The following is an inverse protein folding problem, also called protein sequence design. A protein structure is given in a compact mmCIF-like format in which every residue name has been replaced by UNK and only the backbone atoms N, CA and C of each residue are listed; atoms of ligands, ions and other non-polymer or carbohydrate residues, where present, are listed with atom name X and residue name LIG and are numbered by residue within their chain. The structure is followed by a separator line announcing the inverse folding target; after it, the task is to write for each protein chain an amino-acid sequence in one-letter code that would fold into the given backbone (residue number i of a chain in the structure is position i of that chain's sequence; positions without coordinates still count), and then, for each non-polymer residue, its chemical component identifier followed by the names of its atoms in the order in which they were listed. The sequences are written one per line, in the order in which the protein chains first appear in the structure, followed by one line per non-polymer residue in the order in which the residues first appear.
data_IF_163678613505
#
_entry.id   IF_163678613505
#
_cell.length_a   1.000
_cell.length_b   1.000
_cell.length_c   1.000
_cell.angle_alpha   90.00
_cell.angle_beta   90.00
_cell.angle_gamma   90.00
#
_symmetry.space_group_name_H-M   'P 1'
#
loop_
_entity.id
_entity.type
_entity.pdbx_description
1 polymer ?
#
# COMPACT_ATOMS: atom_id res chain seq x y z
N UNK A 1 -16.61 -55.77 27.60
CA UNK A 1 -15.67 -54.79 28.18
C UNK A 1 -15.27 -54.00 26.95
N UNK A 2 -16.06 -52.86 26.38
CA UNK A 2 -15.59 -52.29 25.25
C UNK A 2 -15.14 -50.97 25.34
N UNK A 3 -13.47 -51.14 24.81
CA UNK A 3 -12.65 -50.07 25.00
C UNK A 3 -13.04 -48.83 24.03
N UNK A 4 -14.05 -47.83 24.56
CA UNK A 4 -13.91 -46.59 24.23
C UNK A 4 -12.80 -46.02 23.75
N UNK A 5 -12.55 -46.06 22.64
CA UNK A 5 -11.74 -45.25 22.10
C UNK A 5 -12.06 -43.70 21.88
N UNK A 6 -11.74 -42.90 23.26
CA UNK A 6 -11.26 -41.28 23.05
C UNK A 6 -10.56 -41.27 21.77
N UNK A 7 -11.63 -41.24 20.34
CA UNK A 7 -10.59 -40.06 19.86
C UNK A 7 -9.97 -38.83 20.55
N UNK A 8 -8.55 -39.08 20.26
CA UNK A 8 -7.99 -37.63 20.83
C UNK A 8 -8.22 -36.74 19.82
N UNK A 9 -8.97 -35.86 20.17
CA UNK A 9 -9.48 -34.89 19.59
C UNK A 9 -7.89 -33.51 19.61
N UNK A 10 -7.51 -33.61 18.69
CA UNK A 10 -6.42 -32.70 18.49
C UNK A 10 -6.17 -31.32 19.43
N UNK A 11 -5.42 -30.69 20.16
CA UNK A 11 -6.12 -29.61 20.90
C UNK A 11 -5.65 -28.07 20.10
N UNK A 12 -6.57 -27.47 20.78
CA UNK A 12 -6.63 -26.19 20.18
C UNK A 12 -5.57 -25.24 19.88
N UNK A 13 -5.27 -24.59 19.09
CA UNK A 13 -4.03 -24.21 18.67
C UNK A 13 -2.88 -23.23 19.46
N UNK A 14 -1.81 -23.40 19.63
CA UNK A 14 -1.25 -23.48 21.03
C UNK A 14 -1.06 -21.71 21.25
N UNK A 15 -1.21 -20.98 20.59
CA UNK A 15 -0.89 -19.56 20.31
C UNK A 15 -2.62 -19.04 20.69
N UNK A 16 -2.71 -18.59 21.89
CA UNK A 16 -3.88 -17.92 22.92
C UNK A 16 -3.86 -16.10 22.54
N UNK A 17 -4.77 -15.63 22.06
CA UNK A 17 -4.75 -14.14 22.52
C UNK A 17 -6.42 -14.17 23.19
N UNK A 18 -6.55 -13.28 24.07
CA UNK A 18 -7.36 -12.87 24.57
C UNK A 18 -7.87 -11.52 25.35
N UNK A 19 -9.03 -10.84 25.53
CA UNK A 19 -8.91 -9.50 25.76
C UNK A 19 -10.51 -9.80 26.31
N UNK A 20 -10.56 -9.12 27.42
CA UNK A 20 -11.66 -9.19 28.32
C UNK A 20 -12.31 -7.69 28.11
N UNK A 21 -13.59 -7.55 27.47
CA UNK A 21 -14.67 -6.90 27.26
C UNK A 21 -14.83 -5.72 27.95
N UNK A 22 -14.75 -4.57 27.87
CA UNK A 22 -14.70 -3.71 27.83
C UNK A 22 -16.43 -2.69 28.25
N UNK A 23 -16.71 -2.73 29.65
CA UNK A 23 -18.55 -2.55 29.67
C UNK A 23 -18.68 -1.09 28.63
N UNK A 24 -17.83 -0.07 29.00
CA UNK A 24 -17.39 1.52 28.54
C UNK A 24 -16.29 1.64 28.13
N UNK A 25 -16.32 2.44 27.12
CA UNK A 25 -14.65 2.76 26.75
C UNK A 25 -14.98 4.61 26.31
N UNK A 26 -13.99 5.67 26.29
CA UNK A 26 -14.24 6.75 26.05
C UNK A 26 -14.16 7.27 25.20
N UNK A 27 -15.36 8.13 24.84
CA UNK A 27 -15.58 8.55 23.58
C UNK A 27 -14.65 9.72 23.00
N UNK A 28 -13.93 10.59 23.40
CA UNK A 28 -13.45 11.40 23.47
C UNK A 28 -11.74 11.11 23.18
N UNK A 29 -11.48 10.25 23.94
CA UNK A 29 -9.51 9.58 24.17
C UNK A 29 -9.66 8.56 22.17
N UNK A 30 -10.88 8.11 22.03
CA UNK A 30 -10.50 7.66 20.38
C UNK A 30 -10.20 8.46 19.34
N UNK A 31 -10.66 10.25 19.38
CA UNK A 31 -10.19 11.13 18.22
C UNK A 31 -8.64 11.24 18.18
N UNK A 32 -7.86 10.68 19.70
CA UNK A 32 -6.31 10.97 19.90
C UNK A 32 -5.90 9.57 19.75
N UNK A 33 -6.47 8.32 20.38
CA UNK A 33 -5.86 7.37 20.05
C UNK A 33 -4.78 6.88 18.94
N UNK A 34 -5.19 7.30 17.55
CA UNK A 34 -4.17 6.82 16.36
C UNK A 34 -3.16 8.06 16.31
N UNK A 35 -3.23 9.31 16.93
CA UNK A 35 -2.41 9.94 17.44
C UNK A 35 -0.95 9.81 18.41
N UNK A 36 -1.81 9.22 19.37
CA UNK A 36 -0.92 8.50 20.27
C UNK A 36 -0.10 7.43 20.21
N UNK A 37 -0.92 6.79 19.20
CA UNK A 37 -0.25 5.47 18.91
C UNK A 37 1.01 5.47 18.33
N UNK A 38 1.32 7.13 17.03
CA UNK A 38 2.44 7.15 16.41
C UNK A 38 3.77 6.85 17.08
N UNK A 39 4.03 7.58 18.40
CA UNK A 39 5.45 6.37 19.03
C UNK A 39 5.27 5.63 18.94
N UNK A 40 4.53 4.34 19.33
CA UNK A 40 4.43 3.30 19.95
C UNK A 40 4.27 2.39 18.29
N UNK A 41 4.43 2.85 17.06
CA UNK A 41 4.59 2.20 16.01
C UNK A 41 5.76 2.48 15.75
N UNK A 42 6.76 3.78 15.63
CA UNK A 42 7.69 4.03 15.49
C UNK A 42 8.89 2.84 16.68
N UNK A 43 8.45 2.78 17.07
CA UNK A 43 8.94 1.62 18.16
C UNK A 43 9.28 0.29 17.89
N UNK A 44 7.61 -0.17 17.59
CA UNK A 44 7.68 -1.54 17.53
C UNK A 44 7.93 -1.85 15.96
N UNK A 45 8.26 -0.67 14.86
CA UNK A 45 8.76 -0.52 13.85
C UNK A 45 10.17 -1.12 14.02
N UNK A 46 11.01 -0.63 14.84
CA UNK A 46 12.47 -0.62 15.02
C UNK A 46 12.78 -2.06 15.85
N UNK A 47 11.83 -2.68 16.56
CA UNK A 47 11.40 -3.41 17.12
C UNK A 47 11.49 -4.85 16.35
N UNK A 48 10.87 -4.46 14.94
CA UNK A 48 10.25 -5.58 14.02
C UNK A 48 11.78 -5.47 13.12
N UNK A 49 12.51 -4.71 12.76
CA UNK A 49 13.66 -4.65 12.33
C UNK A 49 14.28 -5.67 13.02
N UNK A 50 14.93 -5.84 14.61
CA UNK A 50 15.82 -6.54 15.19
C UNK A 50 14.94 -8.01 14.82
N UNK A 51 13.78 -7.88 15.10
CA UNK A 51 13.51 -9.13 14.87
C UNK A 51 13.84 -9.79 14.05
N UNK A 52 13.29 -9.08 12.80
CA UNK A 52 13.40 -9.90 11.27
C UNK A 52 15.00 -10.64 11.22
N UNK A 53 15.68 -10.12 11.18
CA UNK A 53 17.50 -9.95 11.40
C UNK A 53 17.44 -11.71 12.71
N UNK A 54 16.81 -11.75 14.14
CA UNK A 54 16.96 -12.64 15.15
C UNK A 54 16.09 -13.43 14.20
N UNK A 55 15.00 -13.54 13.37
CA UNK A 55 14.45 -14.68 13.05
C UNK A 55 15.09 -15.55 12.17
N UNK A 56 15.59 -14.50 11.08
CA UNK A 56 16.67 -15.01 10.01
C UNK A 56 17.97 -15.89 10.78
N UNK A 57 18.35 -15.43 12.02
CA UNK A 57 19.58 -16.07 12.45
C UNK A 57 19.41 -17.39 13.17
N UNK A 58 17.63 -17.29 14.08
CA UNK A 58 17.48 -18.50 14.26
C UNK A 58 17.07 -19.49 13.49
N UNK A 59 16.53 -18.92 12.34
CA UNK A 59 16.21 -20.01 11.13
C UNK A 59 17.43 -20.70 10.60
N UNK A 60 18.64 -20.10 11.09
CA UNK A 60 20.07 -20.99 10.89
C UNK A 60 20.63 -21.75 11.81
N UNK A 61 20.26 -21.17 13.25
CA UNK A 61 19.95 -22.23 14.56
C UNK A 61 19.33 -23.14 14.36
N UNK A 62 18.04 -22.96 13.97
CA UNK A 62 16.97 -24.77 14.14
C UNK A 62 17.10 -25.35 12.78
N UNK A 63 18.38 -24.75 11.68
CA UNK A 63 18.24 -25.79 10.73
C UNK A 63 19.55 -26.73 11.39
N UNK A 64 20.84 -25.91 12.29
CA UNK A 64 21.72 -26.69 12.64
C UNK A 64 21.25 -27.49 14.17
N UNK A 65 20.76 -27.03 14.71
CA UNK A 65 20.70 -28.01 15.78
C UNK A 65 19.10 -28.09 16.07
N UNK A 66 18.01 -27.76 15.56
CA UNK A 66 16.85 -28.20 15.82
C UNK A 66 16.08 -27.73 16.89
N UNK A 67 16.39 -26.72 17.52
CA UNK A 67 15.87 -25.69 18.77
C UNK A 67 15.75 -24.51 18.35
N UNK A 68 15.17 -23.95 18.89
CA UNK A 68 14.99 -22.14 18.60
C UNK A 68 15.80 -21.87 20.27
N UNK A 69 16.97 -20.77 19.75
CA UNK A 69 17.70 -20.30 20.85
C UNK A 69 16.78 -19.42 22.00
N UNK A 70 17.23 -19.50 23.59
CA UNK A 70 15.96 -19.18 24.40
C UNK A 70 15.90 -17.61 24.04
N UNK A 71 17.01 -17.24 24.25
CA UNK A 71 17.46 -15.55 24.39
C UNK A 71 16.37 -15.10 23.12
N UNK A 72 16.82 -15.49 21.60
CA UNK A 72 15.49 -15.36 20.46
C UNK A 72 14.26 -15.62 20.77
N UNK A 73 13.94 -16.39 21.27
CA UNK A 73 12.52 -16.86 21.67
C UNK A 73 11.97 -15.59 22.50
N UNK A 74 12.34 -15.49 23.56
CA UNK A 74 12.19 -14.39 24.77
C UNK A 74 12.16 -12.77 24.20
N UNK A 75 12.96 -12.31 22.93
CA UNK A 75 12.88 -11.45 22.35
C UNK A 75 11.59 -11.04 21.56
N UNK A 76 11.31 -12.67 20.69
CA UNK A 76 10.49 -12.40 19.85
C UNK A 76 9.25 -12.34 19.91
N UNK A 77 9.17 -12.96 21.45
CA UNK A 77 7.54 -13.37 21.81
C UNK A 77 7.44 -12.03 23.13
N UNK A 78 8.57 -11.52 23.43
CA UNK A 78 8.43 -10.41 23.92
C UNK A 78 7.70 -9.19 22.82
N UNK A 79 8.15 -9.41 22.03
CA UNK A 79 7.90 -7.90 20.76
C UNK A 79 6.65 -8.42 20.42
N UNK A 80 6.22 -9.32 19.94
CA UNK A 80 4.82 -9.96 19.83
C UNK A 80 3.56 -9.16 20.85
N UNK A 81 4.23 -9.78 21.91
CA UNK A 81 3.19 -9.33 23.27
C UNK A 81 3.14 -7.91 23.28
N UNK A 82 3.78 -7.13 23.00
CA UNK A 82 4.01 -5.21 22.87
C UNK A 82 3.40 -4.93 21.86
N UNK A 83 3.36 -5.63 20.58
CA UNK A 83 2.32 -5.78 19.38
C UNK A 83 1.29 -5.62 19.83
N UNK A 84 0.20 -6.88 20.42
CA UNK A 84 -0.63 -6.84 20.74
C UNK A 84 -1.26 -6.17 21.58
N UNK A 85 -0.84 -5.39 22.24
CA UNK A 85 -0.98 -4.13 23.28
C UNK A 85 -1.23 -2.79 22.14
N UNK A 86 -0.29 -2.84 21.60
CA UNK A 86 -0.60 -1.78 20.44
C UNK A 86 -1.78 -1.99 19.63
N UNK A 87 -2.26 -3.16 19.12
CA UNK A 87 -3.11 -3.60 18.40
C UNK A 87 -4.31 -3.31 19.17
N UNK A 88 -4.47 -3.89 20.78
CA UNK A 88 -5.69 -3.83 21.01
C UNK A 88 -5.78 -2.42 21.52
N UNK A 89 -5.11 -1.17 21.65
CA UNK A 89 -5.34 0.24 22.30
C UNK A 89 -5.87 0.49 20.48
N UNK A 90 -4.86 0.29 19.36
CA UNK A 90 -5.28 0.90 18.38
C UNK A 90 -7.11 0.44 17.59
N UNK A 91 -7.03 -0.92 18.00
CA UNK A 91 -8.66 -1.69 18.05
C UNK A 91 -9.83 -1.42 18.60
N UNK A 92 -9.73 -0.48 19.46
CA UNK A 92 -10.43 0.06 20.36
C UNK A 92 -10.79 -0.84 21.55
N UNK A 93 -10.59 -1.95 21.52
CA UNK A 93 -11.04 -3.18 22.55
C UNK A 93 -10.17 -2.53 23.85
N UNK A 94 -9.32 -2.05 24.56
CA UNK A 94 -9.06 -1.11 25.51
C UNK A 94 -8.36 0.43 25.55
N UNK A 95 -8.70 0.72 26.45
CA UNK A 95 -8.47 2.43 26.65
C UNK A 95 -7.30 3.05 27.40
N UNK A 96 -6.45 2.58 28.11
CA UNK A 96 -5.46 2.13 28.53
C UNK A 96 -4.16 2.06 27.58
N UNK A 97 -3.45 3.38 27.67
CA UNK A 97 -2.39 3.60 26.91
C UNK A 97 -1.35 2.31 26.85
N UNK A 98 -1.15 1.73 26.25
CA UNK A 98 0.01 0.69 26.22
C UNK A 98 1.31 0.66 26.72
N UNK A 99 1.84 0.05 27.52
CA UNK A 99 3.20 0.71 28.27
C UNK A 99 4.48 0.41 27.12
N UNK A 100 5.36 0.92 27.19
CA UNK A 100 6.66 0.65 26.58
C UNK A 100 7.51 -0.42 26.75
N UNK A 101 6.54 -1.55 27.03
CA UNK A 101 7.27 -2.74 27.60
C UNK A 101 6.48 -3.98 27.40
N UNK A 102 7.27 -5.04 27.30
CA UNK A 102 6.71 -6.23 26.65
C UNK A 102 6.80 -7.21 28.16
N UNK A 103 6.82 -7.24 29.20
CA UNK A 103 6.80 -7.81 30.50
C UNK A 103 5.18 -8.46 30.33
N UNK A 104 4.76 -9.40 30.64
CA UNK A 104 4.08 -10.30 30.70
C UNK A 104 2.84 -9.59 31.83
N UNK A 105 1.62 -9.55 31.79
CA UNK A 105 0.67 -8.92 32.84
C UNK A 105 1.06 -7.25 32.61
N UNK A 106 1.51 -6.42 31.90
CA UNK A 106 1.93 -4.95 31.70
C UNK A 106 0.81 -4.62 31.38
N UNK A 107 -1.08 -5.25 30.28
CA UNK A 107 -1.49 -4.80 29.87
C UNK A 107 -2.87 -5.58 30.11
N UNK A 108 -4.24 -5.46 29.87
CA UNK A 108 -5.00 -6.35 30.35
C UNK A 108 -5.22 -6.93 29.35
N UNK A 109 -4.39 -7.83 28.49
CA UNK A 109 -4.86 -8.78 27.40
C UNK A 109 -3.96 -10.02 28.01
N UNK A 110 -4.12 -11.29 27.44
CA UNK A 110 -3.80 -12.30 27.42
C UNK A 110 -3.36 -12.88 26.35
N UNK A 111 -1.60 -13.08 26.08
CA UNK A 111 -1.15 -13.36 24.56
C UNK A 111 0.05 -14.94 25.21
N UNK A 112 -0.37 -15.80 24.94
CA UNK A 112 0.20 -17.40 25.24
C UNK A 112 0.97 -17.85 24.04
N UNK A 113 2.17 -17.97 24.34
CA UNK A 113 2.95 -18.38 23.32
C UNK A 113 3.85 -19.78 23.96
N UNK A 114 3.69 -21.04 24.12
CA UNK A 114 4.48 -21.67 24.66
C UNK A 114 5.28 -22.36 23.95
N UNK A 115 6.87 -22.21 24.32
CA UNK A 115 7.97 -22.69 23.81
C UNK A 115 8.09 -23.85 23.40
N UNK A 116 8.20 -24.10 22.00
CA UNK A 116 8.65 -25.67 21.27
C UNK A 116 9.72 -26.24 22.06
N UNK A 117 9.84 -27.27 22.46
CA UNK A 117 11.37 -27.89 22.95
C UNK A 117 12.02 -28.37 21.80
N UNK A 118 11.49 -28.63 20.46
CA UNK A 118 12.11 -29.41 18.96
C UNK A 118 11.42 -28.83 17.95
N UNK A 119 11.80 -28.31 16.72
CA UNK A 119 11.66 -27.85 15.89
C UNK A 119 12.10 -28.45 14.85
N UNK A 120 10.80 -28.50 13.79
CA UNK A 120 11.23 -29.08 12.53
C UNK A 120 12.46 -28.90 11.00
N UNK A 121 13.43 -29.34 10.99
CA UNK A 121 14.16 -28.72 10.18
C UNK A 121 13.75 -28.45 9.06
N UNK A 122 13.52 -29.79 8.61
CA UNK A 122 13.34 -29.59 7.06
C UNK A 122 11.87 -28.83 6.71
N UNK A 123 10.69 -28.62 7.36
CA UNK A 123 9.43 -27.96 7.12
C UNK A 123 9.97 -26.30 7.64
N UNK A 124 11.34 -25.71 7.61
CA UNK A 124 11.48 -24.25 7.44
C UNK A 124 11.08 -23.67 5.73
N UNK A 125 12.02 -24.13 4.99
CA UNK A 125 11.39 -23.68 3.66
C UNK A 125 9.80 -23.69 3.55
N UNK A 126 9.35 -24.81 3.65
CA UNK A 126 7.80 -24.72 3.02
C UNK A 126 6.97 -23.55 3.85
N UNK A 127 7.14 -23.31 5.18
CA UNK A 127 6.83 -22.51 6.01
C UNK A 127 6.46 -21.13 5.45
N UNK A 128 7.19 -20.34 4.80
CA UNK A 128 7.28 -19.03 3.95
C UNK A 128 6.26 -18.95 2.73
N UNK A 129 6.18 -19.93 2.20
CA UNK A 129 5.35 -20.60 0.84
C UNK A 129 4.26 -20.92 1.43
N UNK A 130 4.25 -21.48 1.83
CA UNK A 130 2.89 -22.09 2.63
C UNK A 130 1.96 -20.73 3.40
N UNK A 131 2.92 -19.67 4.13
CA UNK A 131 2.58 -18.90 4.73
C UNK A 131 1.69 -17.53 3.62
N UNK A 132 2.19 -17.58 2.65
CA UNK A 132 2.04 -16.40 1.54
C UNK A 132 0.39 -17.07 1.32
N UNK A 133 -0.34 -17.91 1.08
CA UNK A 133 -1.73 -17.78 0.99
C UNK A 133 -2.44 -17.63 2.40
N UNK A 134 -1.95 -17.74 3.40
CA UNK A 134 -2.54 -16.97 4.80
C UNK A 134 -2.53 -15.63 4.81
N UNK A 135 -1.49 -15.09 4.40
CA UNK A 135 -1.34 -13.80 4.48
C UNK A 135 -2.25 -12.57 3.66
N UNK A 136 -1.94 -13.45 2.07
CA UNK A 136 -3.55 -13.11 1.04
C UNK A 136 -4.64 -13.33 2.13
N UNK A 137 -5.41 -14.11 2.59
CA UNK A 137 -6.44 -14.25 3.04
C UNK A 137 -6.60 -13.29 4.57
N UNK A 138 -5.82 -13.44 5.51
CA UNK A 138 -5.71 -12.51 6.04
C UNK A 138 -5.98 -10.86 5.63
N UNK A 139 -5.24 -10.35 4.50
CA UNK A 139 -5.39 -9.74 3.86
C UNK A 139 -6.84 -8.56 3.59
N UNK A 140 -7.66 -9.69 3.42
CA UNK A 140 -9.16 -9.77 3.36
C UNK A 140 -9.84 -9.57 4.52
N UNK A 141 -9.20 -10.22 5.57
CA UNK A 141 -9.95 -10.00 7.32
C UNK A 141 -9.43 -8.41 7.70
N UNK A 142 -8.41 -7.93 7.15
CA UNK A 142 -7.47 -6.61 7.31
C UNK A 142 -8.26 -5.58 6.71
N UNK A 143 -9.11 -6.00 5.34
CA UNK A 143 -10.01 -4.96 4.82
C UNK A 143 -11.30 -5.10 5.41
N UNK A 144 -12.11 -6.17 6.07
CA UNK A 144 -13.38 -6.07 6.91
C UNK A 144 -13.09 -5.46 8.16
N UNK A 145 -11.87 -5.61 8.55
CA UNK A 145 -11.22 -4.99 10.16
C UNK A 145 -11.46 -3.59 9.89
N UNK A 146 -11.02 -2.83 8.83
CA UNK A 146 -11.17 -1.61 8.31
C UNK A 146 -12.79 -0.89 8.76
N UNK A 147 -13.27 -1.66 7.77
CA UNK A 147 -14.68 -1.04 7.83
C UNK A 147 -15.60 -1.03 9.00
N UNK A 148 -15.06 -2.30 10.13
CA UNK A 148 -15.76 -3.32 11.16
C UNK A 148 -15.42 -1.77 12.49
N UNK A 149 -13.80 -1.50 11.98
CA UNK A 149 -12.96 -0.52 13.10
C UNK A 149 -14.28 0.92 12.65
N UNK A 150 -13.93 1.17 11.31
CA UNK A 150 -14.67 2.65 11.29
C UNK A 150 -16.32 2.46 11.65
N UNK A 151 -16.79 1.31 11.48
CA UNK A 151 -18.69 1.28 12.57
C UNK A 151 -18.06 1.67 13.58
N UNK A 152 -17.15 0.41 14.57
CA UNK A 152 -17.33 0.53 15.58
C UNK A 152 -16.83 1.60 16.34
N UNK A 153 -15.88 2.54 15.87
CA UNK A 153 -15.47 4.20 16.19
C UNK A 153 -17.02 5.17 16.25
N UNK A 154 -17.71 5.13 15.45
CA UNK A 154 -18.89 5.76 14.97
C UNK A 154 -19.88 4.92 16.27
N UNK A 155 -19.95 3.84 16.66
CA UNK A 155 -20.69 3.10 17.46
C UNK A 155 -20.55 3.55 18.67
N UNK A 156 -19.07 3.59 19.28
CA UNK A 156 -18.59 3.65 20.25
C UNK A 156 -18.72 5.15 20.34
N UNK A 157 -18.67 6.28 19.62
CA UNK A 157 -18.97 7.83 19.83
C UNK A 157 -20.03 7.87 20.30
N UNK A 158 -21.38 7.86 19.61
CA UNK A 158 -22.55 7.91 19.96
C UNK A 158 -22.93 7.04 21.28
N UNK A 159 -22.88 5.57 21.51
CA UNK A 159 -23.44 4.60 22.64
C UNK A 159 -22.41 4.73 23.96
N UNK A 160 -20.95 4.68 23.69
CA UNK A 160 -19.81 4.93 24.36
C UNK A 160 -19.52 3.08 24.51
N UNK A 161 -20.39 2.21 23.86
CA UNK A 161 -20.28 0.84 23.82
C UNK A 161 -19.45 0.49 22.77
N UNK A 162 -18.79 -0.71 22.47
CA UNK A 162 -18.24 -1.48 21.29
C UNK A 162 -19.06 -2.41 21.38
N UNK A 163 -19.97 -2.59 20.20
CA UNK A 163 -20.79 -3.78 19.64
C UNK A 163 -20.61 -5.38 19.79
N UNK A 164 -20.41 -5.99 20.70
CA UNK A 164 -20.41 -7.59 20.87
C UNK A 164 -20.12 -8.06 19.71
N UNK A 165 -20.60 -8.04 18.61
CA UNK A 165 -20.10 -8.87 17.57
C UNK A 165 -18.95 -8.06 16.36
N UNK A 166 -18.74 -6.88 16.87
CA UNK A 166 -17.60 -6.21 16.07
C UNK A 166 -16.42 -6.17 17.17
N UNK A 167 -16.56 -6.48 18.44
CA UNK A 167 -15.34 -6.72 19.09
C UNK A 167 -14.98 -8.11 19.39
N UNK A 168 -15.54 -9.30 19.22
CA UNK A 168 -15.75 -10.78 19.00
C UNK A 168 -15.04 -10.98 17.57
N UNK A 169 -14.89 -10.21 16.73
CA UNK A 169 -14.48 -10.05 15.39
C UNK A 169 -13.18 -9.30 15.27
N UNK A 170 -12.92 -8.25 15.94
CA UNK A 170 -11.80 -7.43 16.01
C UNK A 170 -10.80 -8.35 17.08
N UNK A 171 -10.87 -9.03 17.78
CA UNK A 171 -10.26 -9.98 18.72
C UNK A 171 -9.64 -11.02 18.36
N UNK A 172 -10.95 -11.86 17.07
CA UNK A 172 -10.49 -12.79 16.24
C UNK A 172 -9.51 -12.56 15.23
N UNK A 173 -9.85 -11.57 14.54
CA UNK A 173 -8.55 -10.80 13.82
C UNK A 173 -7.06 -10.90 14.34
N UNK A 174 -6.60 -10.03 15.46
CA UNK A 174 -5.93 -9.76 16.70
C UNK A 174 -5.17 -11.13 16.63
N UNK A 175 -6.26 -12.04 16.91
CA UNK A 175 -5.99 -13.73 17.31
C UNK A 175 -5.30 -14.46 15.88
N UNK A 176 -5.85 -14.00 14.90
CA UNK A 176 -5.21 -14.73 13.37
C UNK A 176 -3.96 -13.98 13.28
N UNK A 177 -4.00 -12.73 13.05
CA UNK A 177 -2.36 -12.05 13.47
C UNK A 177 -1.37 -12.20 14.37
N UNK A 178 -1.82 -12.85 15.55
CA UNK A 178 -0.60 -13.31 16.17
C UNK A 178 -0.53 -14.69 16.48
N UNK A 179 -1.45 -15.94 15.61
CA UNK A 179 -1.13 -17.16 15.17
C UNK A 179 -0.17 -16.81 13.89
N UNK A 180 -0.10 -16.24 13.38
CA UNK A 180 0.37 -16.20 11.94
C UNK A 180 1.95 -15.50 12.01
N UNK A 181 2.31 -14.57 13.22
CA UNK A 181 3.19 -13.97 13.23
C UNK A 181 4.05 -15.19 14.19
N UNK A 182 3.57 -15.93 14.89
CA UNK A 182 4.56 -16.50 15.53
C UNK A 182 4.80 -17.71 14.94
N UNK A 183 4.05 -17.94 13.84
CA UNK A 183 4.55 -18.70 12.93
C UNK A 183 5.79 -18.30 11.99
N UNK A 184 4.88 -17.47 11.23
CA UNK A 184 6.32 -16.14 10.47
C UNK A 184 8.05 -16.20 11.35
N UNK A 185 8.03 -16.01 12.86
CA UNK A 185 9.02 -15.94 13.35
C UNK A 185 9.43 -17.00 14.26
N UNK A 186 9.36 -18.16 13.49
CA UNK A 186 9.31 -19.53 13.52
C UNK A 186 9.23 -20.14 15.58
N UNK A 187 8.57 -19.30 16.13
CA UNK A 187 8.33 -19.44 17.36
C UNK A 187 7.51 -21.05 17.86
N UNK A 188 6.38 -21.26 16.67
CA UNK A 188 5.43 -22.54 16.84
C UNK A 188 5.52 -23.16 14.96
N UNK A 189 5.44 -24.08 14.76
CA UNK A 189 5.58 -25.12 13.84
C UNK A 189 4.08 -25.77 13.63
N UNK A 190 3.14 -25.17 14.56
CA UNK A 190 1.74 -25.10 14.08
C UNK A 190 1.13 -23.82 13.04
N UNK A 191 0.50 -24.47 11.79
CA UNK A 191 0.03 -23.91 11.17
C UNK A 191 -1.07 -23.12 11.42
N UNK A 192 -1.14 -21.40 11.03
CA UNK A 192 -2.16 -20.71 11.58
C UNK A 192 -3.56 -21.17 10.58
N UNK A 193 -4.76 -21.32 11.62
CA UNK A 193 -6.51 -21.65 10.81
C UNK A 193 -6.65 -20.31 10.16
N UNK A 194 -7.36 -20.49 8.96
CA UNK A 194 -8.22 -19.70 8.42
C UNK A 194 -9.20 -19.46 9.34
N UNK A 195 -8.98 -19.15 10.34
CA UNK A 195 -10.21 -19.12 11.58
C UNK A 195 -9.88 -17.61 12.44
N UNK A 196 -10.92 -16.93 12.84
CA UNK A 196 -10.53 -15.92 13.77
C UNK A 196 -10.87 -16.57 15.27
N UNK A 197 -11.63 -18.21 15.51
CA UNK A 197 -11.57 -18.53 17.09
C UNK A 197 -10.90 -18.93 17.92
N UNK A 198 -11.29 -18.61 18.98
CA UNK A 198 -10.31 -19.17 20.01
C UNK A 198 -9.92 -20.83 19.83
N UNK A 199 -11.02 -21.61 19.96
CA UNK A 199 -11.23 -23.07 19.58
C UNK A 199 -10.45 -23.27 18.70
N UNK A 200 -9.99 -22.52 17.17
CA UNK A 200 -9.70 -23.34 15.74
C UNK A 200 -8.27 -24.02 16.24
N UNK A 201 -8.34 -25.15 15.73
CA UNK A 201 -7.42 -26.27 15.91
C UNK A 201 -6.42 -26.05 15.07
N UNK A 202 -4.95 -26.38 14.95
CA UNK A 202 -3.78 -25.97 13.93
C UNK A 202 -4.27 -26.41 12.31
N UNK A 203 -4.31 -25.37 11.67
CA UNK A 203 -4.87 -25.20 10.02
C UNK A 203 -3.91 -26.34 9.72
N UNK A 204 -4.21 -26.61 8.12
CA UNK A 204 -3.56 -28.05 6.99
C UNK A 204 -3.20 -27.15 5.96
N UNK A 205 -1.44 -27.18 5.81
CA UNK A 205 -0.34 -26.57 5.36
C UNK A 205 -1.25 -26.98 3.89
N UNK A 206 -1.36 -28.15 3.44
CA UNK A 206 -1.89 -28.58 2.16
C UNK A 206 -3.24 -27.66 1.61
N UNK A 207 -3.85 -27.71 2.56
CA UNK A 207 -5.02 -26.62 2.31
C UNK A 207 -4.59 -25.45 2.08
N UNK A 208 -3.73 -25.06 2.67
CA UNK A 208 -3.41 -23.53 2.37
C UNK A 208 -2.34 -23.38 0.67
N UNK A 209 -1.94 -24.88 0.14
CA UNK A 209 -1.55 -24.61 -1.25
C UNK A 209 -2.07 -24.69 -2.15
N UNK A 210 -3.10 -24.87 -1.67
CA UNK A 210 -4.48 -25.45 -2.92
C UNK A 210 -5.64 -24.32 -2.89
N UNK A 211 -5.21 -23.44 -1.73
CA UNK A 211 -6.31 -22.22 -1.92
C UNK A 211 -5.46 -20.91 -2.19
N UNK A 212 -3.87 -21.34 -2.30
CA UNK A 212 -3.22 -20.33 -2.59
C UNK A 212 -3.54 -19.84 -4.22
N UNK A 213 -3.26 -20.28 -4.91
CA UNK A 213 -3.54 -19.54 -6.02
C UNK A 213 -4.47 -18.57 -6.43
N UNK A 214 -5.96 -19.35 -5.98
CA UNK A 214 -7.25 -18.52 -6.26
C UNK A 214 -7.21 -17.32 -5.44
N UNK A 215 -6.73 -17.25 -4.07
CA UNK A 215 -6.60 -16.07 -3.31
C UNK A 215 -5.72 -15.33 -3.57
N UNK A 216 -4.53 -15.45 -3.90
CA UNK A 216 -3.84 -14.76 -4.81
C UNK A 216 -4.44 -13.62 -6.05
N UNK A 217 -4.83 -14.83 -6.71
CA UNK A 217 -5.54 -14.51 -8.12
C UNK A 217 -6.46 -13.46 -7.51
N UNK A 218 -7.24 -13.51 -6.52
CA UNK A 218 -8.44 -12.68 -6.33
C UNK A 218 -7.34 -11.14 -5.46
N UNK A 219 -7.02 -10.94 -4.43
CA UNK A 219 -6.08 -10.17 -3.84
C UNK A 219 -5.39 -9.66 -5.06
N UNK A 220 -4.77 -9.57 -6.13
CA UNK A 220 -4.03 -9.31 -7.34
C UNK A 220 -5.83 -8.39 -8.02
N UNK A 221 -6.97 -8.88 -8.10
CA UNK A 221 -8.11 -8.40 -8.89
C UNK A 221 -8.65 -7.38 -8.23
N UNK A 222 -8.58 -7.37 -6.55
CA UNK A 222 -8.93 -6.52 -5.66
C UNK A 222 -8.05 -5.53 -5.66
N UNK A 223 -6.71 -5.35 -5.18
CA UNK A 223 -5.77 -5.27 -4.93
C UNK A 223 -5.54 -3.63 -6.54
N UNK A 224 -5.62 -4.33 -7.58
CA UNK A 224 -5.37 -3.97 -8.77
C UNK A 224 -6.69 -3.00 -9.39
N UNK A 225 -7.75 -3.54 -8.90
CA UNK A 225 -9.12 -3.10 -9.34
C UNK A 225 -9.01 -1.15 -9.43
N UNK A 226 -8.67 -0.34 -8.28
CA UNK A 226 -8.27 1.37 -8.78
C UNK A 226 -7.50 1.51 -9.68
N UNK A 227 -6.77 0.64 -10.30
CA UNK A 227 -6.16 0.76 -11.14
C UNK A 227 -6.65 -0.12 -12.58
N UNK A 228 -7.58 -0.76 -13.21
CA UNK A 228 -8.16 -0.89 -13.96
C UNK A 228 -8.33 0.05 -15.31
N UNK A 229 -8.36 1.30 -15.37
CA UNK A 229 -8.39 2.64 -16.08
C UNK A 229 -7.41 2.92 -16.54
N UNK A 230 -6.15 2.48 -16.52
CA UNK A 230 -4.81 2.43 -16.13
C UNK A 230 -4.56 1.25 -17.41
N UNK A 231 -5.26 0.39 -17.50
CA UNK A 231 -4.87 -0.78 -18.47
C UNK A 231 -5.45 -0.87 -20.02
N UNK A 232 -5.73 0.26 -20.53
CA UNK A 232 -6.30 0.42 -21.61
C UNK A 232 -5.24 0.78 -22.71
N UNK A 233 -5.26 0.53 -23.54
CA UNK A 233 -4.08 0.62 -24.51
C UNK A 233 -3.88 1.32 -25.73
N UNK A 234 -5.13 2.31 -25.71
CA UNK A 234 -5.42 3.01 -27.10
C UNK A 234 -4.36 4.40 -27.49
N UNK A 235 -3.84 4.45 -28.44
CA UNK A 235 -2.76 5.53 -28.89
C UNK A 235 -3.86 6.24 -29.57
N UNK A 236 -3.59 6.81 -29.26
CA UNK A 236 -4.62 8.24 -30.20
C UNK A 236 -3.55 9.22 -30.80
N UNK A 237 -3.94 9.09 -32.20
CA UNK A 237 -2.51 10.19 -32.65
C UNK A 237 -3.15 11.43 -33.33
N UNK A 238 -3.38 12.77 -32.57
CA UNK A 238 -3.92 14.22 -33.09
C UNK A 238 -2.97 14.78 -34.11
N UNK A 239 -2.95 15.15 -35.21
CA UNK A 239 -2.24 15.75 -36.40
C UNK A 239 -2.43 17.54 -36.22
N UNK A 240 -1.58 18.28 -35.64
CA UNK A 240 -1.04 19.12 -35.37
C UNK A 240 -1.39 20.41 -37.19
N UNK A 241 -2.36 21.08 -37.56
CA UNK A 241 -1.97 21.67 -39.05
C UNK A 241 -0.73 22.48 -38.72
N UNK A 242 0.27 22.09 -39.51
CA UNK A 242 1.36 23.30 -39.54
C UNK A 242 2.88 23.52 -38.16
N UNK A 243 3.51 23.45 -38.54
CA UNK A 243 4.41 24.06 -37.60
C UNK A 243 3.90 24.40 -36.37
N UNK A 244 4.85 24.02 -34.90
CA UNK A 244 4.48 24.14 -33.66
C UNK A 244 5.25 25.85 -33.56
N UNK A 245 4.14 26.36 -33.66
CA UNK A 245 4.14 27.74 -33.34
C UNK A 245 3.70 28.34 -32.09
N UNK A 246 3.30 29.37 -31.36
CA UNK A 246 2.09 29.48 -30.42
C UNK A 246 0.90 30.05 -31.03
N UNK A 247 0.76 30.93 -32.35
CA UNK A 247 -0.40 30.72 -33.22
C UNK A 247 -1.34 29.63 -33.70
N UNK A 248 -0.20 28.59 -34.01
CA UNK A 248 -1.14 27.32 -34.25
C UNK A 248 -1.31 26.94 -33.28
N UNK A 249 -1.22 26.48 -32.17
CA UNK A 249 -1.40 25.92 -30.84
C UNK A 249 -3.04 26.46 -30.49
N UNK A 250 -2.79 27.82 -30.39
CA UNK A 250 -4.00 28.65 -29.98
C UNK A 250 -5.01 28.92 -30.87
N UNK A 251 -4.92 28.58 -32.33
CA UNK A 251 -5.95 28.40 -33.41
C UNK A 251 -6.73 27.26 -32.96
N UNK A 252 -5.83 25.89 -33.14
CA UNK A 252 -6.82 24.69 -33.11
C UNK A 252 -6.84 24.27 -31.60
N UNK A 253 -6.44 24.78 -30.92
CA UNK A 253 -6.62 23.54 -29.58
C UNK A 253 -6.68 22.46 -29.77
N UNK A 254 -5.71 21.51 -30.18
CA UNK A 254 -5.29 20.26 -30.27
C UNK A 254 -5.64 19.56 -29.21
N UNK A 255 -6.47 18.83 -29.11
CA UNK A 255 -7.55 17.58 -28.09
C UNK A 255 -6.60 16.23 -28.48
N UNK A 256 -6.63 15.44 -27.59
CA UNK A 256 -6.89 13.84 -27.47
C UNK A 256 -6.90 13.19 -25.82
N UNK A 257 -7.59 11.78 -26.04
CA UNK A 257 -8.05 11.29 -25.18
C UNK A 257 -7.67 9.87 -24.80
N UNK A 258 -6.63 9.70 -24.23
CA UNK A 258 -5.93 8.24 -23.46
C UNK A 258 -6.76 7.64 -21.84
N UNK A 259 -7.67 7.05 -21.65
CA UNK A 259 -7.31 5.93 -20.67
C UNK A 259 -8.42 6.73 -19.83
N UNK A 260 -9.07 7.35 -20.05
CA UNK A 260 -10.12 8.52 -19.03
C UNK A 260 -9.26 10.22 -19.13
N UNK A 261 -8.32 10.20 -19.94
CA UNK A 261 -8.13 11.71 -19.39
C UNK A 261 -8.09 12.47 -21.02
N UNK A 262 -8.56 13.38 -21.05
CA UNK A 262 -8.62 14.17 -22.08
C UNK A 262 -7.36 15.11 -21.86
N UNK A 263 -6.20 15.23 -22.92
CA UNK A 263 -5.43 16.69 -22.34
C UNK A 263 -5.31 17.72 -23.77
N UNK A 264 -5.52 18.89 -23.84
CA UNK A 264 -5.95 20.07 -24.86
C UNK A 264 -4.73 20.90 -24.47
N UNK A 265 -4.46 21.22 -26.01
CA UNK A 265 -3.15 22.08 -25.69
C UNK A 265 -3.66 23.45 -26.07
N UNK A 266 -3.72 24.75 -25.15
CA UNK A 266 -3.69 25.69 -25.33
C UNK A 266 -3.03 26.70 -25.68
N UNK A 267 -1.79 26.74 -25.38
CA UNK A 267 -0.88 27.15 -26.22
C UNK A 267 0.83 27.06 -25.97
N UNK A 268 1.48 27.44 -26.60
CA UNK A 268 3.14 27.47 -26.63
C UNK A 268 3.66 28.66 -26.42
N UNK A 269 4.61 28.45 -25.71
CA UNK A 269 5.79 29.31 -25.88
C UNK A 269 7.24 28.86 -25.84
N UNK A 270 7.91 28.90 -26.80
CA UNK A 270 9.27 29.25 -27.57
C UNK A 270 9.95 29.85 -26.67
N UNK A 271 9.43 30.85 -25.95
CA UNK A 271 11.30 31.29 -24.76
C UNK A 271 10.52 31.83 -23.47
N UNK A 272 9.91 30.44 -22.88
CA UNK A 272 9.51 30.58 -21.83
C UNK A 272 10.53 31.08 -20.55
N UNK A 273 10.69 32.01 -20.18
CA UNK A 273 11.67 32.61 -18.87
C UNK A 273 10.48 32.28 -17.47
N UNK A 274 11.36 31.16 -17.08
CA UNK A 274 10.70 31.27 -15.58
C UNK A 274 11.02 32.12 -14.86
N UNK A 275 10.01 33.11 -14.81
CA UNK A 275 10.11 34.15 -13.89
C UNK A 275 10.29 34.36 -12.36
N UNK A 276 10.95 32.63 -11.96
CA UNK A 276 10.77 32.79 -10.41
C UNK A 276 11.53 31.33 -9.79
N UNK A 277 12.09 30.67 -10.34
CA UNK A 277 13.21 29.49 -9.42
C UNK A 277 14.41 29.33 -10.27
N UNK A 278 15.24 28.66 -9.28
CA UNK A 278 16.77 28.62 -8.96
C UNK A 278 17.75 27.49 -9.83
N UNK A 279 16.68 27.15 -10.72
CA UNK A 279 17.88 25.51 -11.48
C UNK A 279 18.20 26.82 -12.83
N UNK A 280 19.79 26.47 -12.94
CA UNK A 280 20.70 27.41 -13.55
C UNK A 280 20.13 26.67 -15.31
N UNK A 281 20.07 27.69 -16.51
CA UNK A 281 19.71 27.23 -17.79
C UNK A 281 21.26 26.58 -17.83
N UNK A 282 21.19 25.26 -18.34
CA UNK A 282 22.40 24.59 -19.27
C UNK A 282 22.95 25.51 -20.15
N UNK A 283 24.04 25.63 -20.03
CA UNK A 283 24.76 26.27 -21.41
C UNK A 283 24.22 25.68 -22.39
N UNK A 284 23.71 26.46 -23.88
CA UNK A 284 23.38 26.37 -24.95
C UNK A 284 22.10 25.64 -25.00
N UNK A 285 21.36 25.15 -23.85
CA UNK A 285 19.88 25.35 -23.70
C UNK A 285 18.56 25.99 -23.33
N UNK A 286 17.14 26.46 -24.01
CA UNK A 286 16.41 27.36 -24.00
C UNK A 286 15.22 26.29 -23.08
N UNK A 287 14.44 27.38 -22.41
CA UNK A 287 13.01 26.79 -21.60
C UNK A 287 11.95 26.89 -23.13
N UNK A 288 11.13 26.00 -23.15
CA UNK A 288 9.74 26.01 -23.76
C UNK A 288 8.61 25.32 -22.72
N UNK A 289 7.65 26.23 -23.09
CA UNK A 289 6.58 25.55 -21.94
C UNK A 289 5.24 25.59 -23.23
N UNK A 290 4.34 24.38 -22.74
CA UNK A 290 2.82 24.16 -23.18
C UNK A 290 2.34 24.33 -21.99
N UNK A 291 1.23 25.65 -22.18
CA UNK A 291 0.11 25.43 -21.39
C UNK A 291 -0.89 24.41 -22.30
N UNK A 292 -1.35 22.98 -21.35
CA UNK A 292 -2.10 22.00 -21.12
C UNK A 292 -3.32 22.39 -20.47
N UNK A 293 -4.48 21.72 -20.81
CA UNK A 293 -5.98 21.43 -20.11
C UNK A 293 -5.81 19.88 -20.18
N UNK A 294 -5.73 19.48 -18.41
CA UNK A 294 -6.58 17.84 -18.79
C UNK A 294 -8.33 17.87 -18.11
N UNK A 295 -8.76 17.58 -19.04
CA UNK A 295 -9.82 16.61 -18.78
C UNK A 295 -10.39 15.17 -18.08
N UNK A 296 -11.24 15.22 -17.06
CA UNK A 296 -11.57 13.65 -16.68
C UNK A 296 -12.29 13.23 -17.88
N UNK A 297 -12.10 12.42 -18.93
CA UNK A 297 -13.30 11.71 -19.79
C UNK A 297 -13.19 9.80 -19.28
N UNK A 298 -13.94 9.90 -17.95
CA UNK A 298 -14.31 8.04 -18.08
C UNK A 298 -14.72 8.28 -16.44
N UNK A 299 -15.49 7.52 -16.38
CA UNK A 299 -15.66 6.82 -14.65
C UNK A 299 -14.49 6.28 -13.46
N UNK A 300 -13.53 6.01 -14.20
CA UNK A 300 -12.31 5.21 -13.39
C UNK A 300 -11.89 6.61 -12.94
N UNK A 301 -11.30 6.36 -11.81
CA UNK A 301 -9.68 7.25 -11.20
C UNK A 301 -9.20 7.47 -12.27
N UNK A 302 -8.12 8.75 -12.60
CA UNK A 302 -7.11 8.63 -14.13
C UNK A 302 -5.53 9.31 -13.19
N UNK A 303 -4.60 8.86 -13.07
CA UNK A 303 -3.38 9.33 -13.15
C UNK A 303 -3.28 10.69 -14.19
N UNK A 304 -2.83 11.43 -13.33
CA UNK A 304 -2.39 13.00 -14.09
C UNK A 304 -1.12 13.32 -13.37
N UNK A 305 -0.29 14.02 -14.06
CA UNK A 305 1.39 13.97 -14.02
C UNK A 305 1.94 14.91 -15.41
N UNK A 306 2.75 15.66 -14.81
CA UNK A 306 3.34 16.15 -15.90
C UNK A 306 4.66 15.03 -16.42
N UNK A 307 5.24 14.55 -15.30
CA UNK A 307 6.17 13.81 -15.65
C UNK A 307 5.78 12.35 -16.71
N UNK A 308 4.28 12.49 -16.78
CA UNK A 308 3.77 11.85 -18.05
C UNK A 308 3.92 12.42 -19.53
N UNK A 309 4.41 13.55 -19.45
CA UNK A 309 4.50 13.72 -20.78
C UNK A 309 6.09 13.86 -21.46
N UNK A 310 6.34 14.02 -22.83
CA UNK A 310 7.41 13.14 -23.39
C UNK A 310 7.42 14.28 -24.48
N UNK A 311 8.56 14.86 -24.76
CA UNK A 311 8.92 16.31 -26.37
C UNK A 311 9.50 15.41 -26.68
N UNK A 312 9.56 14.90 -28.45
CA UNK A 312 10.70 14.37 -28.44
C UNK A 312 10.93 15.18 -29.72
N UNK A 313 12.04 15.12 -30.06
CA UNK A 313 12.95 15.90 -31.24
C UNK A 313 12.60 15.34 -32.84
N UNK A 314 13.02 15.87 -33.75
CA UNK A 314 12.41 15.34 -35.11
C UNK A 314 14.19 14.41 -35.31
N UNK A 315 15.00 14.57 -34.32
CA UNK A 315 16.42 14.07 -34.57
C UNK A 315 16.25 12.22 -33.53
N UNK A 316 14.69 12.03 -32.98
CA UNK A 316 14.69 11.24 -32.29
C UNK A 316 15.02 11.11 -30.78
N UNK A 317 15.38 12.61 -30.80
CA UNK A 317 15.91 12.49 -28.51
C UNK A 317 14.71 13.23 -28.25
N UNK A 318 14.66 12.36 -26.71
CA UNK A 318 13.54 12.86 -26.15
C UNK A 318 13.40 13.56 -24.57
N UNK A 319 12.65 14.46 -24.89
CA UNK A 319 13.40 15.64 -23.82
C UNK A 319 12.01 15.05 -22.53
N UNK A 320 12.61 15.11 -20.92
CA UNK A 320 11.44 14.62 -19.62
C UNK A 320 11.26 16.37 -19.62
N UNK A 321 9.97 16.44 -19.00
CA UNK A 321 9.83 17.67 -18.41
C UNK A 321 10.45 18.20 -16.85
N UNK A 322 10.48 19.33 -16.83
CA UNK A 322 11.83 20.04 -15.66
C UNK A 322 10.01 20.24 -14.39
N UNK A 323 10.58 19.36 -13.37
CA UNK A 323 9.63 19.20 -12.32
C UNK A 323 9.23 20.34 -11.40
N UNK A 324 10.30 21.07 -11.55
CA UNK A 324 10.18 22.28 -10.49
C UNK A 324 9.29 23.57 -11.06
N UNK A 325 8.71 23.09 -12.08
CA UNK A 325 8.82 24.62 -12.68
C UNK A 325 6.97 24.16 -13.40
N UNK A 326 6.87 23.05 -13.24
CA UNK A 326 5.55 22.45 -13.92
C UNK A 326 3.95 22.34 -13.32
N UNK A 327 4.28 22.54 -11.77
CA UNK A 327 3.55 22.75 -10.66
C UNK A 327 2.46 24.10 -10.21
N UNK A 328 2.50 25.18 -10.82
CA UNK A 328 2.23 26.29 -10.29
C UNK A 328 0.71 25.76 -10.10
N UNK A 329 0.19 26.69 -8.79
CA UNK A 329 -1.01 25.95 -7.61
C UNK A 329 -2.06 25.46 -8.22
N UNK A 330 -2.50 25.12 -9.42
CA UNK A 330 -3.82 24.54 -9.71
C UNK A 330 -3.33 22.72 -10.77
N UNK A 331 -1.89 22.74 -10.84
CA UNK A 331 -1.33 21.45 -11.14
C UNK A 331 -1.27 20.54 -10.15
N UNK A 332 -2.18 20.05 -9.63
CA UNK A 332 -2.38 19.19 -8.16
C UNK A 332 -1.61 17.53 -8.71
N UNK A 333 -0.90 17.66 -8.01
CA UNK A 333 -0.08 16.27 -7.82
C UNK A 333 -1.07 14.98 -7.41
N UNK A 334 -2.30 14.52 -8.68
CA UNK A 334 -2.95 13.97 -8.07
C UNK A 334 -2.90 12.50 -8.10
N UNK A 335 -2.65 11.69 -7.06
CA UNK A 335 -2.58 10.19 -7.23
C UNK A 335 -3.77 9.29 -7.33
N UNK A 336 -4.91 10.39 -7.47
CA UNK A 336 -6.16 9.96 -7.96
C UNK A 336 -6.98 10.70 -7.58
N UNK A 337 -7.23 11.47 -9.53
CA UNK A 337 -7.79 12.60 -9.67
C UNK A 337 -9.00 12.47 -9.83
N UNK A 338 -10.26 12.66 -9.07
CA UNK A 338 -11.38 12.58 -8.78
C UNK A 338 -12.41 13.54 -9.38
N UNK A 339 -12.18 14.61 -9.83
CA UNK A 339 -13.15 15.37 -10.42
C UNK A 339 -12.10 16.80 -10.28
N UNK A 340 -13.00 17.49 -12.20
CA UNK A 340 -11.95 18.94 -12.12
C UNK A 340 -11.75 19.18 -13.51
N UNK A 341 -11.57 20.55 -14.05
CA UNK A 341 -10.30 20.48 -15.60
C UNK A 341 -9.56 20.87 -14.07
N UNK A 342 -7.76 20.34 -14.82
CA UNK A 342 -6.85 20.87 -14.52
C UNK A 342 -6.39 21.35 -15.66
N UNK A 343 -5.68 23.20 -15.52
CA UNK A 343 -5.50 23.87 -16.35
C UNK A 343 -3.29 24.34 -15.58
N UNK A 344 -2.37 24.11 -16.15
CA UNK A 344 -1.13 24.18 -16.23
C UNK A 344 -0.27 24.27 -16.90
N UNK A 345 1.13 24.64 -16.98
CA UNK A 345 2.45 24.57 -18.18
C UNK A 345 3.14 23.63 -17.64
N UNK A 346 3.48 22.55 -18.77
CA UNK A 346 4.88 21.65 -18.81
C UNK A 346 5.71 22.50 -19.46
N UNK A 347 6.67 22.42 -18.47
CA UNK A 347 8.66 22.81 -19.03
C UNK A 347 9.67 21.78 -19.54
N UNK A 348 10.30 22.22 -20.44
CA UNK A 348 11.23 21.25 -20.89
C UNK A 348 11.81 22.01 -20.98
N UNK A 349 13.52 21.29 -20.70
CA UNK A 349 15.20 22.22 -21.48
C UNK A 349 15.60 21.70 -22.65
N UNK A 350 15.73 22.19 -23.68
CA UNK A 350 15.43 21.84 -24.97
C UNK A 350 16.78 22.56 -25.89
N UNK A 351 17.72 21.95 -26.08
CA UNK A 351 19.14 22.48 -26.91
C UNK A 351 18.89 23.58 -27.67
N UNK A 352 19.65 24.88 -28.06
CA UNK A 352 19.13 25.63 -29.18
C UNK A 352 19.19 25.33 -30.12
N UNK A 353 18.20 25.44 -31.67
CA UNK A 353 17.64 24.98 -32.87
C UNK A 353 16.71 23.97 -32.79
N UNK A 354 16.86 23.19 -31.01
CA UNK A 354 15.45 22.01 -31.55
C UNK A 354 14.56 22.50 -32.04
N UNK A 355 13.94 21.05 -32.61
CA UNK A 355 12.48 21.05 -33.78
C UNK A 355 12.11 20.30 -33.04
N UNK A 356 10.80 20.33 -32.21
CA UNK A 356 9.96 19.44 -31.81
C UNK A 356 8.49 18.87 -32.93
N UNK A 357 9.12 17.33 -33.34
CA UNK A 357 8.53 16.85 -34.09
C UNK A 357 6.80 16.02 -33.26
N UNK A 358 6.88 15.56 -32.22
CA UNK A 358 5.37 15.27 -31.60
C UNK A 358 6.10 15.51 -29.63
N UNK A 359 4.83 15.84 -28.86
CA UNK A 359 4.63 15.71 -27.56
C UNK A 359 3.64 14.51 -27.61
N UNK A 360 3.84 13.65 -26.50
CA UNK A 360 3.26 12.21 -26.75
C UNK A 360 3.30 12.37 -24.70
N UNK A 361 2.16 12.30 -24.51
CA UNK A 361 1.40 12.15 -23.20
C UNK A 361 1.14 11.23 -22.71
N UNK A 362 1.68 10.26 -21.44
CA UNK A 362 1.70 8.54 -20.76
C UNK A 362 0.31 8.88 -19.94
N UNK A 363 -0.57 8.12 -20.81
CA UNK A 363 -1.61 8.06 -19.49
C UNK A 363 -2.22 6.51 -18.84
N UNK A 364 -0.55 6.10 -18.47
CA UNK A 364 -0.74 4.55 -17.83
C UNK A 364 -0.04 3.76 -19.15
N UNK A 365 -0.77 2.41 -19.15
CA UNK A 365 -0.38 2.00 -21.21
C UNK A 365 -0.96 2.38 -22.42
N UNK A 366 -1.73 3.65 -22.40
CA UNK A 366 -2.45 4.41 -23.86
C UNK A 366 -1.61 5.60 -23.71
N UNK A 367 -1.57 6.27 -25.21
CA UNK A 367 -0.85 7.41 -25.74
C UNK A 367 -1.59 8.44 -26.04
N UNK A 368 -1.60 9.46 -25.85
CA UNK A 368 -1.78 10.62 -26.61
C UNK A 368 -0.32 11.05 -27.33
N UNK A 369 -0.45 11.42 -28.70
CA UNK A 369 0.69 11.74 -29.35
C UNK A 369 0.22 13.32 -30.46
N UNK A 370 0.49 13.94 -30.11
CA UNK A 370 0.49 15.27 -30.74
C UNK A 370 1.51 15.53 -31.95
N UNK A 371 1.24 15.43 -33.30
CA UNK A 371 2.57 15.44 -34.70
C UNK A 371 2.13 16.78 -35.09
N UNK A 372 3.14 17.13 -34.86
CA UNK A 372 3.77 18.60 -35.57
C UNK A 372 3.73 18.45 -37.23
N UNK A 373 2.94 18.70 -38.18
CA UNK A 373 3.33 18.71 -39.38
C UNK A 373 4.30 20.00 -39.96
N UNK A 374 5.50 19.49 -39.44
CA UNK A 374 6.71 20.91 -40.67
C UNK A 374 7.58 20.54 -39.40
N UNK A 375 7.70 20.42 -37.99
CA UNK A 375 8.74 20.70 -36.92
C UNK A 375 8.36 22.09 -36.70
N UNK A 376 8.33 22.30 -35.31
CA UNK A 376 8.84 24.00 -34.43
C UNK A 376 9.68 23.70 -34.09
N UNK A 377 10.51 24.79 -34.44
CA UNK A 377 11.52 25.40 -33.33
C UNK A 377 11.39 27.20 -33.17
N UNK A 378 12.56 27.41 -32.34
CA UNK A 378 12.29 29.22 -32.30
C UNK A 378 12.59 29.38 -33.33
N UNK A 379 11.80 31.13 -33.43
CA UNK A 379 12.16 31.79 -34.38
C UNK A 379 13.15 32.56 -34.84
#
# INVERSE_FOLDING_TARGET
MAVAHQRQEKPPHPVGFDVAYPERLSRVRIFFKLLLAIPQFIAIYLLQIAMLLLTFLAWFAILFTGRYPKAFFEFTSGVLRWQAHVMAYVALLRDEYPPFSWEPGAYPLTLDIPRAERQSRFRLFIRWIALIPNQVAFWFVQLAWFFTSFLAWFMILFTGKYPRGLFKFAVGAVRWQMRSAAYQSLLRDEYPPYSINADARPGNEVLSLVLGVPLFILYIAVSFLPFLGMLGGGTETVHVGGALTPSTISAEHPSGAANGVRVTLLGYDSDAHARNVRVEEKAGYHFVSFRVRAEKDGSWPAFFTPYFFRLNGCDGEGYSPVAEYSSDNNFTFGLYWSRGENEGHVYFQVPEGFLACNLTYHAGLGRIRFVFEGGGGPP
#
